data_IF_673000490143
#
_entry.id   IF_673000490143
#
_cell.length_a   1.000
_cell.length_b   1.000
_cell.length_c   1.000
_cell.angle_alpha   90.00
_cell.angle_beta   90.00
_cell.angle_gamma   90.00
#
_symmetry.space_group_name_H-M   'P 1'
#
loop_
_entity.id
_entity.type
_entity.pdbx_description
1 polymer ?
#
# COMPACT_ATOMS: atom_id res chain seq x y z
N UNK A 1 -27.96 10.44 14.68
CA UNK A 1 -27.25 9.96 15.12
C UNK A 1 -26.92 9.09 14.16
N UNK A 2 -27.08 8.40 13.57
CA UNK A 2 -26.57 7.11 12.72
C UNK A 2 -25.49 7.87 11.35
N UNK A 3 -26.02 8.86 11.17
CA UNK A 3 -25.46 9.45 9.87
C UNK A 3 -24.01 10.06 10.11
N UNK A 4 -24.35 10.61 11.53
CA UNK A 4 -23.23 11.96 11.61
C UNK A 4 -21.99 11.07 12.43
N UNK A 5 -22.52 9.71 12.92
CA UNK A 5 -21.43 8.93 13.51
C UNK A 5 -20.41 8.25 12.21
N UNK A 6 -21.39 8.00 11.15
CA UNK A 6 -20.59 7.17 9.89
C UNK A 6 -19.76 8.50 9.26
N UNK A 7 -20.09 9.67 9.27
CA UNK A 7 -19.26 10.55 8.57
C UNK A 7 -18.38 11.39 9.27
N UNK A 8 -18.54 11.00 10.55
CA UNK A 8 -17.69 11.33 11.56
C UNK A 8 -16.15 10.16 11.79
N UNK A 9 -16.64 8.78 11.56
CA UNK A 9 -15.55 7.61 11.21
C UNK A 9 -15.08 7.24 9.88
N UNK A 10 -15.68 8.11 8.95
CA UNK A 10 -14.54 8.32 7.77
C UNK A 10 -13.52 8.95 7.52
N UNK A 11 -14.47 10.66 8.21
CA UNK A 11 -13.29 11.77 8.15
C UNK A 11 -12.63 11.49 9.53
N UNK A 12 -12.37 10.47 10.51
CA UNK A 12 -11.35 10.10 11.51
C UNK A 12 -10.78 8.82 10.82
N UNK A 13 -11.01 8.29 9.78
CA UNK A 13 -10.42 6.70 8.92
C UNK A 13 -9.16 7.98 8.39
N UNK A 14 -10.24 8.79 7.78
CA UNK A 14 -9.21 9.99 6.60
C UNK A 14 -7.86 10.53 7.23
N UNK A 15 -8.29 11.34 8.51
CA UNK A 15 -7.23 11.94 9.03
C UNK A 15 -5.84 11.14 9.87
N UNK A 16 -5.91 9.71 9.71
CA UNK A 16 -5.39 8.93 10.46
C UNK A 16 -4.67 8.98 9.30
N UNK A 17 -5.18 8.37 8.28
CA UNK A 17 -4.53 8.29 6.80
C UNK A 17 -3.44 9.18 6.42
N UNK A 18 -4.13 10.30 6.53
CA UNK A 18 -3.40 11.63 6.03
C UNK A 18 -2.37 11.95 6.55
N UNK A 19 -1.87 11.26 8.47
CA UNK A 19 -1.31 11.20 9.67
C UNK A 19 0.21 10.53 8.64
N UNK A 20 -0.36 9.27 8.69
CA UNK A 20 0.41 8.29 8.25
C UNK A 20 0.91 8.44 6.66
N UNK A 21 -0.05 9.11 6.28
CA UNK A 21 1.10 9.82 4.82
C UNK A 21 2.14 10.55 5.28
N UNK A 22 1.31 11.44 5.77
CA UNK A 22 2.42 12.59 6.47
C UNK A 22 4.27 11.96 7.10
N UNK A 23 3.76 10.88 7.87
CA UNK A 23 4.95 10.18 7.92
C UNK A 23 5.74 9.60 6.85
N UNK A 24 5.21 8.85 6.05
CA UNK A 24 6.39 8.34 4.72
C UNK A 24 6.61 9.83 3.89
N UNK A 25 5.86 11.12 3.62
CA UNK A 25 6.86 12.07 3.29
C UNK A 25 7.59 12.55 3.93
N UNK A 26 7.74 12.44 5.33
CA UNK A 26 9.29 13.10 6.32
C UNK A 26 10.27 12.03 5.26
N UNK A 27 9.91 10.85 5.73
CA UNK A 27 10.88 9.66 4.96
C UNK A 27 11.08 10.10 3.87
N UNK A 28 10.57 10.15 3.00
CA UNK A 28 10.76 10.79 1.64
C UNK A 28 11.85 11.55 1.66
N UNK A 29 11.22 12.82 2.50
CA UNK A 29 12.34 13.93 2.01
C UNK A 29 13.91 13.75 3.54
N UNK A 30 14.07 12.90 4.47
CA UNK A 30 15.03 12.25 5.02
C UNK A 30 15.54 11.45 4.09
N UNK A 31 15.11 10.52 2.91
CA UNK A 31 15.97 9.64 1.84
C UNK A 31 16.48 10.65 0.76
N UNK A 32 16.09 11.60 0.28
CA UNK A 32 16.34 12.65 -0.64
C UNK A 32 17.96 13.74 -0.09
N UNK A 33 17.72 13.77 1.55
CA UNK A 33 18.68 14.59 1.88
C UNK A 33 19.81 13.57 2.46
N UNK A 34 19.52 12.87 2.58
CA UNK A 34 20.91 11.79 2.97
C UNK A 34 21.20 11.18 2.12
N UNK A 35 20.92 11.40 0.76
CA UNK A 35 21.38 10.49 -0.58
C UNK A 35 20.57 9.42 -1.30
N UNK A 36 19.56 8.82 -0.20
CA UNK A 36 19.38 7.41 -0.56
C UNK A 36 18.10 7.65 -2.11
N UNK A 37 18.74 8.08 -3.33
CA UNK A 37 17.62 8.68 -3.80
C UNK A 37 16.38 7.72 -4.46
N UNK A 38 16.99 6.33 -4.51
CA UNK A 38 16.07 5.29 -4.84
C UNK A 38 14.94 5.25 -3.73
N UNK A 39 15.35 4.86 -2.87
CA UNK A 39 14.28 4.35 -1.50
C UNK A 39 13.50 6.18 -1.51
N UNK A 40 13.80 6.82 -1.24
CA UNK A 40 12.58 8.11 -1.15
C UNK A 40 12.36 8.69 -2.47
N UNK A 41 12.33 8.15 -4.21
CA UNK A 41 11.35 7.92 -4.89
C UNK A 41 10.63 6.75 -5.05
N UNK A 42 10.56 5.73 -4.27
CA UNK A 42 10.26 4.73 -3.89
C UNK A 42 8.58 5.17 -2.89
N UNK A 43 9.28 5.90 -1.88
CA UNK A 43 8.47 6.46 -1.08
C UNK A 43 7.33 7.87 -1.54
N UNK A 44 7.80 8.00 -1.92
CA UNK A 44 6.94 9.19 -3.50
C UNK A 44 6.22 8.36 -3.76
N UNK A 45 6.60 7.38 -4.54
CA UNK A 45 5.72 6.19 -5.33
C UNK A 45 4.50 6.00 -4.52
N UNK A 46 4.64 5.74 -3.53
CA UNK A 46 3.53 5.04 -2.20
C UNK A 46 2.35 6.33 -2.00
N UNK A 47 3.08 7.91 -1.70
CA UNK A 47 2.88 9.06 -1.19
C UNK A 47 1.27 8.87 -2.72
N UNK A 48 1.98 8.94 -3.78
CA UNK A 48 1.67 9.59 -5.15
C UNK A 48 0.14 8.40 -5.04
N UNK A 49 0.32 7.01 -5.02
CA UNK A 49 -0.65 5.92 -5.12
C UNK A 49 -1.65 6.01 -3.95
N UNK A 50 -1.36 5.91 -2.88
CA UNK A 50 -2.47 6.88 -1.59
C UNK A 50 -3.32 8.13 -2.02
N UNK A 51 -2.40 9.06 -2.42
CA UNK A 51 -3.53 10.34 -2.62
C UNK A 51 -4.22 10.34 -4.35
N UNK A 52 -3.78 9.07 -5.22
CA UNK A 52 -4.71 8.59 -6.31
C UNK A 52 -6.29 9.12 -6.21
N UNK A 53 -6.92 8.80 -5.10
CA UNK A 53 -8.41 8.54 -4.60
C UNK A 53 -8.92 9.80 -4.82
N UNK A 54 -8.26 10.55 -3.62
CA UNK A 54 -8.67 11.90 -2.90
C UNK A 54 -8.39 13.27 -4.27
N UNK A 55 -7.49 12.71 -5.04
CA UNK A 55 -6.85 13.94 -6.33
C UNK A 55 -7.71 13.83 -7.44
N UNK A 56 -8.47 12.39 -7.86
CA UNK A 56 -9.37 12.28 -8.93
C UNK A 56 -10.75 12.50 -8.26
N UNK A 57 -11.31 12.13 -7.07
CA UNK A 57 -12.91 12.72 -6.74
C UNK A 57 -12.86 13.50 -5.88
N UNK A 58 -11.73 14.40 -5.48
CA UNK A 58 -11.79 16.08 -5.05
C UNK A 58 -12.15 15.72 -3.65
N UNK A 59 -12.50 14.31 -3.00
CA UNK A 59 -12.59 14.48 -1.58
C UNK A 59 -11.48 14.02 -0.83
N UNK A 60 -11.14 14.82 0.08
CA UNK A 60 -10.14 14.40 1.39
C UNK A 60 -10.21 12.69 1.80
N UNK A 61 -11.47 12.67 2.20
CA UNK A 61 -12.16 11.72 3.03
C UNK A 61 -11.94 10.74 1.96
N UNK A 62 -11.99 10.45 0.66
CA UNK A 62 -11.24 9.19 -0.27
C UNK A 62 -10.27 8.39 0.17
N UNK A 63 -9.79 7.80 1.09
CA UNK A 63 -8.57 7.23 1.26
C UNK A 63 -8.95 5.82 1.44
N UNK A 64 -7.65 4.68 1.08
CA UNK A 64 -7.60 3.73 1.64
C UNK A 64 -7.85 3.70 2.70
N UNK A 65 -8.16 2.37 3.68
CA UNK A 65 -8.05 2.16 5.30
C UNK A 65 -7.33 2.53 5.70
N UNK A 66 -7.11 3.13 7.25
CA UNK A 66 -5.77 3.28 7.91
C UNK A 66 -4.61 2.05 7.80
N UNK A 67 -5.86 1.32 8.50
CA UNK A 67 -4.90 -0.38 8.74
C UNK A 67 -3.60 -0.50 7.36
N UNK A 68 -4.06 -0.65 6.25
CA UNK A 68 -2.95 -0.69 5.31
C UNK A 68 -1.88 0.26 4.74
N UNK A 69 -2.32 1.57 5.26
CA UNK A 69 -1.43 2.52 5.55
C UNK A 69 -0.51 2.56 6.90
N UNK A 70 -0.74 1.95 7.73
CA UNK A 70 -0.14 1.67 9.13
C UNK A 70 0.89 0.57 8.88
N UNK A 71 0.72 -0.30 7.51
CA UNK A 71 1.63 -0.97 7.27
C UNK A 71 2.84 -0.98 6.42
N UNK A 72 1.84 0.10 5.96
CA UNK A 72 3.20 1.20 4.89
C UNK A 72 3.99 2.38 5.76
N UNK A 73 3.91 3.03 6.86
CA UNK A 73 4.39 3.85 7.61
C UNK A 73 5.47 3.05 8.40
N UNK A 74 4.59 1.89 8.82
CA UNK A 74 5.38 0.80 9.68
C UNK A 74 6.88 0.55 8.83
N UNK A 75 6.48 0.17 7.50
CA UNK A 75 7.70 -0.12 6.97
C UNK A 75 8.35 0.92 6.66
N UNK A 76 8.21 2.25 6.57
CA UNK A 76 9.23 3.20 6.24
C UNK A 76 10.16 3.36 7.40
N UNK A 77 9.07 3.86 8.75
CA UNK A 77 9.96 3.65 10.24
C UNK A 77 10.62 2.48 10.61
N UNK A 78 10.78 1.48 10.03
CA UNK A 78 11.35 0.12 10.46
C UNK A 78 12.39 0.44 9.78
N UNK A 79 12.28 0.85 8.36
CA UNK A 79 13.70 1.11 7.38
C UNK A 79 14.39 1.90 8.09
N UNK A 80 14.63 3.26 8.59
CA UNK A 80 14.94 4.07 9.49
C UNK A 80 15.52 4.17 10.50
N UNK A 81 14.78 2.73 11.34
CA UNK A 81 15.39 2.33 12.27
C UNK A 81 16.40 1.08 12.55
N UNK A 82 17.08 0.91 11.26
CA UNK A 82 18.23 -0.06 10.79
C UNK A 82 17.67 -1.50 11.42
N UNK A 83 16.18 -2.06 11.41
CA UNK A 83 15.75 -3.21 11.38
C UNK A 83 16.26 -3.90 10.34
N UNK A 84 16.54 -5.47 9.99
CA UNK A 84 16.76 -6.13 9.35
C UNK A 84 16.07 -5.96 7.82
N UNK A 85 17.25 -5.35 7.07
CA UNK A 85 17.06 -4.39 5.97
C UNK A 85 16.68 -4.91 4.74
N UNK A 86 16.20 -6.25 4.36
CA UNK A 86 15.35 -6.83 3.22
C UNK A 86 13.80 -7.48 3.42
N UNK A 87 13.83 -7.47 4.79
CA UNK A 87 12.20 -8.04 5.41
C UNK A 87 11.52 -6.77 5.10
N UNK A 88 12.00 -5.44 5.23
CA UNK A 88 11.11 -4.17 6.38
C UNK A 88 10.82 -3.65 3.85
N UNK A 89 12.27 -3.97 3.57
CA UNK A 89 11.84 -3.82 1.57
C UNK A 89 10.60 -4.47 1.17
N UNK A 90 10.68 -5.91 1.21
CA UNK A 90 9.69 -6.57 1.07
C UNK A 90 7.96 -6.66 1.25
N UNK A 91 8.26 -6.12 2.60
CA UNK A 91 6.81 -5.30 3.47
C UNK A 91 6.46 -4.42 2.55
N UNK A 92 7.33 -3.15 2.47
CA UNK A 92 6.91 -2.14 1.85
C UNK A 92 6.37 -2.66 -0.05
N UNK A 93 7.22 -3.18 -0.57
CA UNK A 93 6.71 -3.71 -1.56
C UNK A 93 5.56 -4.23 -1.69
N UNK A 94 5.06 -5.28 -0.74
CA UNK A 94 3.77 -5.86 -1.12
C UNK A 94 2.49 -4.67 -0.58
N UNK A 95 3.26 -3.96 0.28
CA UNK A 95 2.63 -2.99 0.85
C UNK A 95 1.72 -2.21 -0.11
N UNK A 96 2.12 -1.73 -1.12
CA UNK A 96 2.29 -0.61 -2.23
C UNK A 96 1.23 -1.44 -3.27
N UNK A 97 1.97 -2.88 -3.10
CA UNK A 97 0.78 -3.92 -4.08
C UNK A 97 -0.44 -3.87 -3.71
N UNK A 98 -0.98 -4.15 -2.54
CA UNK A 98 -1.82 -4.20 -1.48
C UNK A 98 -2.83 -3.03 -2.06
N UNK A 99 -2.23 -1.81 -1.82
CA UNK A 99 -3.06 -0.45 -2.10
C UNK A 99 -3.60 -0.10 -3.21
N UNK A 100 -2.52 -0.78 -4.14
CA UNK A 100 -2.56 -0.32 -6.09
C UNK A 100 -3.97 -1.46 -6.15
N UNK A 101 -4.22 -2.69 -5.71
CA UNK A 101 -5.36 -3.59 -5.30
C UNK A 101 -6.36 -2.97 -4.91
N UNK A 102 -5.86 -2.75 -3.89
CA UNK A 102 -7.53 -2.17 -3.00
C UNK A 102 -7.84 -0.65 -3.67
N UNK A 103 -7.25 0.38 -4.44
CA UNK A 103 -7.65 1.36 -4.95
C UNK A 103 -8.37 1.11 -6.52
N UNK A 104 -7.72 -0.30 -7.19
CA UNK A 104 -8.57 -0.60 -7.72
C UNK A 104 -9.93 -1.66 -7.96
N UNK A 105 -9.61 -2.49 -6.62
CA UNK A 105 -11.19 -3.19 -6.26
C UNK A 105 -12.66 -1.95 -5.65
N UNK A 106 -12.15 -0.78 -4.84
CA UNK A 106 -12.78 0.00 -4.44
C UNK A 106 -13.24 1.18 -5.30
N UNK A 107 -12.32 1.63 -6.02
CA UNK A 107 -12.56 2.95 -7.22
C UNK A 107 -12.47 2.77 -8.79
N UNK A 108 -12.44 1.40 -9.02
CA UNK A 108 -12.57 1.11 -10.62
C UNK A 108 -13.45 0.00 -10.65
N UNK A 109 -14.57 -0.25 -11.41
CA UNK A 109 -15.42 -1.01 -11.63
C UNK A 109 -15.36 -2.03 -11.98
N UNK A 110 -14.04 -3.14 -11.23
CA UNK A 110 -13.92 -4.01 -11.59
C UNK A 110 -14.44 -5.04 -10.43
N UNK A 111 -14.92 -5.98 -10.61
CA UNK A 111 -15.55 -6.84 -9.76
C UNK A 111 -14.30 -8.05 -9.33
N UNK A 112 -13.72 -8.41 -8.46
CA UNK A 112 -12.65 -9.36 -8.17
C UNK A 112 -13.48 -10.36 -7.24
N UNK A 113 -14.12 -11.62 -8.24
CA UNK A 113 -13.82 -12.44 -7.02
C UNK A 113 -12.52 -12.74 -5.90
N UNK A 114 -13.34 -13.26 -4.21
CA UNK A 114 -12.50 -13.26 -3.16
C UNK A 114 -10.91 -13.89 -3.79
N UNK A 115 -11.12 -14.92 -4.41
CA UNK A 115 -9.70 -16.00 -4.78
C UNK A 115 -9.35 -15.21 -5.94
N UNK A 116 -9.79 -14.49 -7.19
CA UNK A 116 -8.79 -13.61 -7.52
C UNK A 116 -8.15 -12.60 -7.16
N UNK A 117 -8.83 -11.74 -6.24
CA UNK A 117 -8.02 -10.41 -5.58
C UNK A 117 -7.04 -11.03 -4.90
N UNK A 118 -6.43 -12.09 -4.21
CA UNK A 118 -5.57 -12.52 -3.66
C UNK A 118 -4.40 -12.68 -4.84
N UNK A 119 -5.01 -13.31 -5.46
CA UNK A 119 -3.65 -14.05 -6.78
C UNK A 119 -3.46 -12.36 -7.12
N UNK A 120 -4.19 -11.79 -8.04
CA UNK A 120 -3.70 -10.35 -7.91
C UNK A 120 -2.83 -10.13 -7.74
N UNK A 121 -3.41 -9.36 -6.10
CA UNK A 121 -2.00 -8.83 -5.59
C UNK A 121 -1.26 -9.68 -5.00
N UNK A 122 -0.34 -11.08 -5.30
CA UNK A 122 0.43 -11.75 -5.39
C UNK A 122 1.30 -11.25 -6.36
N UNK A 123 0.45 -11.30 -7.70
CA UNK A 123 1.01 -11.14 -8.71
C UNK A 123 1.44 -9.68 -9.13
N UNK A 124 0.83 -8.27 -8.70
CA UNK A 124 1.10 -7.49 -8.44
C UNK A 124 2.65 -6.81 -8.04
N UNK A 125 2.34 -7.92 -6.67
CA UNK A 125 3.76 -7.64 -5.57
C UNK A 125 4.54 -8.10 -6.61
N UNK A 126 4.92 -9.51 -7.02
CA UNK A 126 6.06 -9.79 -7.77
C UNK A 126 6.25 -8.86 -9.06
N UNK A 127 5.21 -8.33 -9.59
CA UNK A 127 5.32 -7.00 -10.20
C UNK A 127 6.26 -6.02 -10.58
N UNK A 128 5.39 -5.91 -8.85
CA UNK A 128 6.29 -4.37 -8.19
C UNK A 128 7.94 -4.80 -7.81
N UNK A 129 8.20 -6.05 -7.25
CA UNK A 129 9.26 -6.68 -7.35
C UNK A 129 10.47 -6.32 -8.14
N UNK A 130 10.05 -7.09 -9.15
CA UNK A 130 10.53 -7.06 -10.87
C UNK A 130 10.97 -5.63 -10.95
N UNK A 131 9.69 -4.55 -11.00
CA UNK A 131 10.54 -3.12 -11.33
C UNK A 131 11.51 -3.06 -9.99
N UNK A 132 11.32 -2.90 -8.74
CA UNK A 132 12.19 -2.60 -8.07
C UNK A 132 13.51 -3.21 -7.91
N UNK A 133 13.81 -4.62 -8.84
CA UNK A 133 15.17 -5.11 -8.88
C UNK A 133 15.89 -4.06 -10.15
N UNK A 134 15.10 -4.28 -10.81
CA UNK A 134 15.22 -3.17 -12.38
C UNK A 134 16.10 -2.18 -11.69
N UNK A 135 14.68 -1.20 -10.85
CA UNK A 135 15.56 0.27 -10.67
C UNK A 135 16.98 0.13 -9.68
N UNK A 136 16.98 -0.81 -8.97
CA UNK A 136 18.02 -1.23 -8.52
C UNK A 136 19.25 -0.92 -8.49
N UNK A 137 18.85 -2.18 -9.88
CA UNK A 137 20.35 -2.47 -11.37
C UNK A 137 20.77 -0.99 -11.93
N UNK A 138 19.85 -0.10 -12.20
CA UNK A 138 20.45 1.11 -12.76
C UNK A 138 20.44 1.66 -11.57
N UNK A 139 20.22 1.89 -10.40
CA UNK A 139 20.70 2.71 -9.13
C UNK A 139 22.40 2.25 -9.18
N UNK A 140 22.59 0.61 -9.03
CA UNK A 140 23.81 1.01 -9.11
C UNK A 140 24.63 0.57 -9.61
N UNK A 141 24.23 0.72 -11.33
CA UNK A 141 24.98 0.91 -12.48
C UNK A 141 25.00 2.97 -12.84
N UNK A 142 24.38 3.71 -12.39
CA UNK A 142 24.22 5.00 -12.63
C UNK A 142 24.71 5.98 -11.42
N UNK A 143 24.22 5.51 -10.09
CA UNK A 143 24.14 6.39 -9.10
C UNK A 143 25.29 5.63 -7.92
N UNK A 144 26.29 4.72 -8.17
CA UNK A 144 27.39 3.87 -7.27
C UNK A 144 26.93 3.10 -6.18
N UNK A 145 25.03 2.98 -6.11
CA UNK A 145 25.08 2.09 -4.98
C UNK A 145 25.57 1.12 -5.28
N UNK A 146 24.83 0.13 -3.81
CA UNK A 146 25.25 -1.35 -3.97
C UNK A 146 23.91 -2.31 -3.28
N UNK A 147 22.70 -2.64 -4.17
CA UNK A 147 21.77 -2.90 -3.74
C UNK A 147 21.87 -4.35 -3.92
N UNK A 148 21.97 -5.00 -5.04
CA UNK A 148 22.40 -5.95 -5.43
C UNK A 148 23.68 -6.49 -5.46
N UNK A 149 23.99 -7.45 -4.37
CA UNK A 149 25.45 -7.87 -4.03
C UNK A 149 25.12 -9.34 -4.51
N UNK A 150 24.32 -10.34 -4.92
CA UNK A 150 24.66 -11.75 -5.83
C UNK A 150 23.35 -11.93 -6.31
N UNK A 151 23.46 -12.93 -7.19
CA UNK A 151 22.37 -13.79 -8.22
C UNK A 151 21.36 -14.45 -7.00
N UNK A 152 22.67 -15.27 -5.76
CA UNK A 152 21.48 -15.95 -5.29
C UNK A 152 20.63 -15.15 -4.18
N UNK A 153 21.20 -14.48 -3.52
CA UNK A 153 20.55 -13.32 -2.86
C UNK A 153 18.78 -12.97 -3.46
N UNK A 154 18.99 -12.43 -4.97
CA UNK A 154 18.30 -11.99 -5.65
C UNK A 154 17.05 -12.82 -5.65
N UNK A 155 17.53 -14.04 -6.12
CA UNK A 155 16.41 -15.36 -6.46
C UNK A 155 15.66 -15.63 -4.74
N UNK A 156 16.76 -15.38 -3.58
CA UNK A 156 16.07 -15.25 -2.06
C UNK A 156 15.08 -14.11 -1.95
N UNK A 157 15.29 -13.35 -2.47
CA UNK A 157 14.38 -12.23 -2.41
C UNK A 157 12.87 -12.01 -3.55
N UNK A 158 13.23 -12.74 -4.48
CA UNK A 158 11.89 -13.11 -5.30
C UNK A 158 10.98 -14.19 -4.52
N UNK A 159 11.52 -15.56 -4.04
CA UNK A 159 11.19 -16.21 -2.79
C UNK A 159 10.09 -15.53 -1.65
N UNK A 160 11.22 -14.69 -1.13
CA UNK A 160 11.10 -13.94 0.12
C UNK A 160 9.26 -13.37 0.08
N UNK A 161 9.37 -12.44 -1.31
CA UNK A 161 8.72 -11.25 -1.40
C UNK A 161 7.43 -12.21 -1.58
N UNK A 162 7.55 -13.30 -2.84
CA UNK A 162 6.28 -14.27 -3.21
C UNK A 162 5.45 -14.77 -1.73
N UNK A 163 6.60 -15.35 -0.54
CA UNK A 163 5.65 -15.77 0.41
C UNK A 163 5.28 -13.96 1.00
N UNK A 164 5.58 -13.08 1.42
CA UNK A 164 5.23 -11.84 1.78
C UNK A 164 3.72 -11.84 0.85
N UNK A 165 4.09 -11.67 -0.18
CA UNK A 165 2.93 -11.09 -0.78
C UNK A 165 1.41 -11.67 -0.85
N UNK A 166 1.39 -13.24 -0.76
CA UNK A 166 0.68 -14.07 -0.54
C UNK A 166 0.23 -14.10 0.74
N UNK A 167 0.91 -13.91 2.29
CA UNK A 167 0.64 -13.74 3.55
C UNK A 167 -0.58 -12.76 3.11
N UNK A 168 0.29 -11.21 3.10
CA UNK A 168 -0.47 -10.20 3.16
C UNK A 168 -1.81 -9.86 1.89
N UNK A 169 -1.85 -10.73 1.02
CA UNK A 169 -3.26 -10.34 0.25
C UNK A 169 -4.17 -11.16 0.63
N UNK A 170 -3.86 -12.60 1.37
CA UNK A 170 -5.10 -13.50 2.70
C UNK A 170 -5.47 -12.68 3.72
N UNK A 171 -4.22 -12.22 4.32
CA UNK A 171 -4.37 -11.30 5.40
C UNK A 171 -5.97 -10.20 5.34
N UNK A 172 -5.34 -9.54 4.06
CA UNK A 172 -6.02 -8.33 3.49
C UNK A 172 -7.70 -8.99 3.37
N UNK A 173 -7.43 -9.67 2.24
CA UNK A 173 -8.83 -10.91 1.93
C UNK A 173 -10.03 -11.08 3.68
N UNK A 174 -8.86 -11.91 4.35
CA UNK A 174 -9.76 -12.11 6.16
C UNK A 174 -10.29 -10.50 6.77
N UNK A 175 -9.46 -9.20 6.74
CA UNK A 175 -9.78 -8.24 7.02
C UNK A 175 -10.72 -7.65 6.60
N UNK A 176 -10.68 -7.99 5.13
CA UNK A 176 -11.89 -6.77 3.93
C UNK A 176 -13.54 -7.96 4.23
N UNK A 177 -13.16 -9.35 4.73
CA UNK A 177 -14.01 -10.36 4.96
C UNK A 177 -14.90 -9.75 6.40
N UNK A 178 -14.20 -8.79 6.99
CA UNK A 178 -14.74 -8.86 8.81
C UNK A 178 -15.06 -7.65 9.08
N UNK A 179 -14.44 -7.25 8.08
CA UNK A 179 -14.83 -4.97 7.91
C UNK A 179 -15.35 -4.87 7.12
N UNK A 180 -17.34 -4.41 7.08
CA UNK A 180 -17.70 -4.08 5.88
C UNK A 180 -16.90 -2.68 5.94
N UNK A 181 -16.80 -1.71 4.75
CA UNK A 181 -16.41 -0.55 4.85
C UNK A 181 -17.68 0.00 5.09
N UNK A 182 -17.88 1.30 6.05
CA UNK A 182 -18.89 2.52 6.04
C UNK A 182 -20.02 2.33 5.38
N UNK A 183 -19.78 2.49 4.18
CA UNK A 183 -20.62 2.75 3.05
C UNK A 183 -21.49 1.67 2.29
N UNK A 184 -21.32 0.58 3.05
CA UNK A 184 -21.90 -0.77 2.92
C UNK A 184 -23.40 -0.66 2.93
N UNK A 185 -23.73 -0.03 4.31
CA UNK A 185 -25.10 0.08 4.59
C UNK A 185 -26.22 1.18 4.39
N UNK A 186 -25.64 2.14 3.12
CA UNK A 186 -26.54 3.16 2.68
C UNK A 186 -27.23 2.53 1.68
N UNK A 187 -26.40 1.72 0.81
CA UNK A 187 -27.08 0.68 -0.47
C UNK A 187 -28.25 -0.03 0.19
N UNK A 188 -28.13 -0.91 1.60
CA UNK A 188 -28.97 -1.71 2.02
C UNK A 188 -30.41 -0.76 2.28
N UNK A 189 -30.28 0.90 2.70
CA UNK A 189 -31.49 1.36 3.52
C UNK A 189 -32.16 2.27 2.22
N UNK A 190 -31.45 2.42 1.02
CA UNK A 190 -31.45 2.69 -0.22
C UNK A 190 -32.52 2.04 -1.37
N UNK A 191 -32.39 0.70 -0.76
CA UNK A 191 -33.16 -0.16 -2.14
C UNK A 191 -34.64 -1.10 -0.95
N UNK A 192 -35.01 -0.44 0.05
CA UNK A 192 -35.96 -0.93 0.64
C UNK A 192 -37.41 0.54 0.81
N UNK A 193 -37.98 0.47 -0.90
CA UNK A 193 -39.03 1.03 -0.25
C UNK A 193 -40.08 0.29 -0.53
N UNK A 194 -40.44 0.40 0.25
CA UNK A 194 -42.25 -0.56 0.70
C UNK A 194 -42.80 -0.26 -0.36
N UNK A 195 -43.64 -1.45 -0.69
CA UNK A 195 -44.76 -1.14 -1.54
C UNK A 195 -45.66 -0.49 -0.72
#
# INVERSE_FOLDING_TARGET
>A
MALENLVRDERMNAAIGWLLTGIVVLGAIESVLTGVLLWGGFELVIVATVSVPALITGDWTAMVSWPLLAVAAFSVVASVAEFPSETVVYLAVATLALIVVVELETFASVELSRRFAVGFAMLTTMALQALWTVAQFYSDRWLGTAYLHSQTELQWDFVSVTVVGLVLGVLFQWYAGRFEPAGAVARAANGADPP
#
